data_IF_533871387842
#
_entry.id   IF_533871387842
#
_cell.length_a   1.000
_cell.length_b   1.000
_cell.length_c   1.000
_cell.angle_alpha   90.00
_cell.angle_beta   90.00
_cell.angle_gamma   90.00
#
_symmetry.space_group_name_H-M   'P 1'
#
loop_
_entity.id
_entity.type
_entity.pdbx_description
1 polymer ?
#
# COMPACT_ATOMS: atom_id res chain seq x y z
N UNK A 1 11.61 18.84 -21.82
CA UNK A 1 10.05 19.07 -21.71
C UNK A 1 9.77 17.95 -20.84
N UNK A 2 10.43 17.85 -19.39
CA UNK A 2 10.12 16.26 -18.65
C UNK A 2 8.48 15.91 -18.68
N UNK A 3 7.89 14.63 -19.62
CA UNK A 3 7.20 14.54 -19.26
C UNK A 3 6.71 13.79 -18.39
N UNK A 4 6.02 14.45 -17.49
CA UNK A 4 5.35 13.66 -16.49
C UNK A 4 4.71 12.35 -16.34
N UNK A 5 5.07 11.33 -15.87
CA UNK A 5 4.28 10.24 -15.86
C UNK A 5 3.21 9.83 -15.44
N UNK A 6 1.84 9.56 -15.49
CA UNK A 6 0.96 9.49 -14.61
C UNK A 6 0.95 7.94 -14.24
N UNK A 7 1.44 7.39 -12.95
CA UNK A 7 1.60 6.19 -12.60
C UNK A 7 -0.11 5.72 -12.20
N UNK A 8 -0.56 5.08 -12.98
CA UNK A 8 -1.98 4.56 -12.54
C UNK A 8 -2.25 2.83 -12.68
N UNK A 9 -2.15 2.18 -11.68
CA UNK A 9 -1.61 0.93 -11.02
C UNK A 9 -2.77 0.00 -11.61
N UNK A 10 -4.55 1.30 -12.11
CA UNK A 10 -5.29 0.60 -12.82
C UNK A 10 -5.99 0.49 -14.32
N UNK A 11 -4.67 0.83 -14.94
CA UNK A 11 -4.69 0.53 -16.20
C UNK A 11 -4.66 -1.15 -16.56
N UNK A 12 -4.99 -1.27 -17.76
CA UNK A 12 -5.15 -2.83 -18.33
C UNK A 12 -3.71 -3.04 -18.68
N UNK A 13 -3.35 -2.37 -19.44
CA UNK A 13 -2.17 -2.14 -19.77
C UNK A 13 -1.06 -2.24 -18.93
N UNK A 14 -0.88 -1.99 -17.52
CA UNK A 14 -0.10 -1.74 -16.68
C UNK A 14 -0.32 -3.08 -16.25
N UNK A 15 -1.38 -3.56 -15.50
CA UNK A 15 -1.76 -5.31 -15.42
C UNK A 15 -0.80 -6.19 -16.39
N UNK A 16 -0.68 -5.83 -17.54
CA UNK A 16 -0.54 -6.76 -18.34
C UNK A 16 1.47 -6.85 -18.73
N UNK A 17 1.80 -5.45 -18.26
CA UNK A 17 3.38 -5.07 -18.05
C UNK A 17 3.53 -3.93 -17.69
N UNK A 18 3.45 -3.86 -16.24
CA UNK A 18 4.20 -3.30 -15.64
C UNK A 18 5.71 -2.53 -15.40
N UNK A 19 6.42 -3.40 -15.82
CA UNK A 19 7.96 -3.20 -15.97
C UNK A 19 8.56 -1.68 -16.56
N UNK A 20 7.78 -1.49 -17.83
CA UNK A 20 8.32 -0.06 -18.47
C UNK A 20 8.04 1.04 -17.65
N UNK A 21 6.98 1.10 -16.52
CA UNK A 21 6.12 1.89 -16.16
C UNK A 21 7.44 2.23 -14.79
N UNK A 22 7.92 1.08 -14.22
CA UNK A 22 8.79 1.28 -12.94
C UNK A 22 10.28 1.49 -13.97
N UNK A 23 10.61 1.11 -14.84
CA UNK A 23 11.80 1.03 -15.27
C UNK A 23 11.65 3.21 -15.36
N UNK A 24 10.95 3.36 -16.19
CA UNK A 24 10.85 4.97 -16.14
C UNK A 24 10.73 5.49 -14.89
N UNK A 25 10.11 5.57 -13.90
CA UNK A 25 9.64 6.01 -12.47
C UNK A 25 11.50 5.57 -12.08
N UNK A 26 11.68 4.68 -11.71
CA UNK A 26 13.36 4.40 -11.50
C UNK A 26 14.48 5.44 -11.63
N UNK A 27 14.67 5.51 -12.99
CA UNK A 27 15.30 6.82 -14.08
C UNK A 27 14.70 7.99 -13.52
N UNK A 28 14.01 8.41 -14.08
CA UNK A 28 13.48 9.81 -14.02
C UNK A 28 13.08 10.42 -12.47
N UNK A 29 12.28 9.83 -11.79
CA UNK A 29 11.73 10.35 -11.04
C UNK A 29 10.94 8.76 -9.64
N UNK A 30 12.09 8.29 -9.07
CA UNK A 30 11.89 7.62 -8.42
C UNK A 30 11.30 7.82 -7.29
N UNK A 31 10.81 8.29 -6.15
CA UNK A 31 10.14 9.07 -5.54
C UNK A 31 8.50 9.62 -6.25
N UNK A 32 8.02 9.37 -6.43
CA UNK A 32 6.56 9.68 -7.21
C UNK A 32 5.55 10.05 -6.64
N UNK A 33 5.10 11.51 -6.67
CA UNK A 33 3.96 11.30 -5.83
C UNK A 33 2.62 11.18 -6.76
N UNK A 34 2.12 10.20 -6.61
CA UNK A 34 0.59 9.73 -7.40
C UNK A 34 -0.32 10.39 -7.41
N UNK A 35 -1.80 10.27 -8.13
CA UNK A 35 -2.27 10.92 -8.44
C UNK A 35 -3.54 10.91 -7.08
N UNK A 36 -3.41 9.32 -6.75
CA UNK A 36 -3.89 8.37 -5.87
C UNK A 36 -3.95 9.08 -4.30
N UNK A 37 -2.83 10.62 -4.07
CA UNK A 37 -2.87 11.07 -2.68
C UNK A 37 -1.50 9.68 -2.28
N UNK A 38 -1.19 8.56 -2.99
CA UNK A 38 -0.23 8.17 -2.55
C UNK A 38 1.64 8.29 -3.20
N UNK A 39 2.32 8.35 -2.09
CA UNK A 39 3.95 7.90 -2.85
C UNK A 39 4.43 6.80 -3.07
N UNK A 40 5.47 6.65 -4.18
CA UNK A 40 5.69 5.73 -5.12
C UNK A 40 7.04 5.46 -5.03
N UNK A 41 7.61 4.26 -4.20
CA UNK A 41 8.70 4.59 -4.60
C UNK A 41 9.63 3.20 -5.40
N UNK A 42 10.64 3.37 -6.24
CA UNK A 42 10.91 2.29 -6.87
C UNK A 42 12.09 2.18 -7.09
N UNK A 43 12.85 2.62 -6.25
CA UNK A 43 14.11 2.24 -6.50
C UNK A 43 14.58 1.01 -4.87
N UNK A 44 15.14 0.06 -5.60
CA UNK A 44 15.47 -1.28 -4.33
C UNK A 44 15.95 -0.96 -2.93
N UNK A 45 16.94 0.41 -2.91
CA UNK A 45 17.70 0.56 -1.67
C UNK A 45 16.30 1.37 -1.20
N UNK A 46 15.89 2.45 -1.27
CA UNK A 46 14.83 3.37 -0.94
C UNK A 46 13.61 1.71 0.00
N UNK A 47 13.15 1.47 -1.20
CA UNK A 47 11.95 0.59 -0.70
C UNK A 47 12.97 -0.33 0.55
N UNK A 48 13.85 -0.95 0.69
CA UNK A 48 14.56 -2.00 1.95
C UNK A 48 15.03 -0.60 2.78
N UNK A 49 15.38 0.49 2.82
CA UNK A 49 15.19 1.42 3.88
C UNK A 49 13.83 1.64 4.85
N UNK A 50 13.22 2.13 3.70
CA UNK A 50 11.58 2.09 4.65
C UNK A 50 11.17 0.65 5.03
N UNK A 51 11.53 0.10 4.63
CA UNK A 51 10.73 -1.27 5.33
C UNK A 51 11.79 -1.96 6.47
N UNK A 52 12.60 -1.34 6.76
CA UNK A 52 13.55 -1.27 7.83
C UNK A 52 13.35 0.09 9.05
N UNK A 53 12.61 0.50 8.64
CA UNK A 53 12.39 2.03 9.54
C UNK A 53 10.97 2.23 10.25
N UNK A 54 10.97 2.21 11.63
CA UNK A 54 10.02 2.07 11.99
C UNK A 54 8.59 3.09 12.64
N UNK A 55 9.37 4.61 11.67
CA UNK A 55 8.36 5.94 11.05
C UNK A 55 7.50 5.07 10.62
N UNK A 56 7.38 3.61 9.39
CA UNK A 56 6.54 3.49 8.65
C UNK A 56 6.01 2.22 9.36
N UNK A 57 4.38 2.43 8.57
CA UNK A 57 3.79 1.07 9.72
C UNK A 57 2.83 0.55 8.35
N UNK A 58 2.31 -0.81 8.75
CA UNK A 58 1.42 -0.72 7.80
C UNK A 58 -0.15 0.22 7.71
N UNK A 59 -0.55 0.35 6.78
CA UNK A 59 -1.70 1.41 6.60
C UNK A 59 -3.45 0.51 7.70
N UNK A 60 -3.22 1.02 8.24
CA UNK A 60 -5.00 0.68 9.21
C UNK A 60 -5.68 0.24 8.21
N UNK A 61 -6.03 -0.61 7.09
CA UNK A 61 -7.00 -1.06 6.74
C UNK A 61 -8.62 -1.09 6.86
N UNK A 62 -8.51 -1.73 8.21
CA UNK A 62 -9.59 -1.80 9.23
C UNK A 62 -10.18 -0.77 9.79
N UNK A 63 -9.31 0.15 10.42
CA UNK A 63 -10.08 1.80 10.90
C UNK A 63 -10.55 2.47 9.63
N UNK A 64 -9.67 2.33 8.27
CA UNK A 64 -10.05 2.91 7.12
C UNK A 64 -11.27 2.41 6.70
N UNK A 65 -11.78 1.12 6.57
CA UNK A 65 -12.68 0.87 6.19
C UNK A 65 -14.16 1.28 7.23
N UNK A 66 -13.98 1.28 8.77
CA UNK A 66 -14.86 1.50 9.61
C UNK A 66 -15.39 3.20 9.27
N UNK A 67 -14.15 3.92 9.16
CA UNK A 67 -14.14 4.96 8.83
C UNK A 67 -15.16 5.34 7.72
N UNK A 68 -14.72 4.44 6.95
CA UNK A 68 -15.80 4.33 5.45
C UNK A 68 -17.12 4.38 5.40
N UNK A 69 -17.34 3.21 6.73
CA UNK A 69 -18.57 2.54 6.81
C UNK A 69 -19.46 4.02 7.54
N UNK A 70 -18.96 4.90 8.38
CA UNK A 70 -19.78 5.83 8.93
C UNK A 70 -20.52 6.70 7.89
N UNK A 71 -19.76 7.06 6.72
CA UNK A 71 -20.91 7.40 6.01
C UNK A 71 -21.07 7.21 4.65
N UNK A 72 -21.34 5.74 4.49
CA UNK A 72 -21.82 4.88 3.57
C UNK A 72 -23.71 5.09 3.74
N UNK A 73 -23.93 5.79 2.77
CA UNK A 73 -25.11 5.78 2.99
C UNK A 73 -26.48 4.28 2.75
N UNK A 74 -25.29 3.30 1.71
CA UNK A 74 -25.95 2.16 2.07
C UNK A 74 -25.01 1.09 1.77
N UNK A 75 -24.63 0.21 3.07
CA UNK A 75 -24.03 -0.92 3.31
C UNK A 75 -22.86 -0.56 4.29
N UNK A 76 -23.01 -1.89 5.17
CA UNK A 76 -21.91 -2.05 6.30
C UNK A 76 -20.92 -2.61 6.33
N UNK A 77 -19.73 -1.48 6.39
CA UNK A 77 -18.53 -2.44 5.70
C UNK A 77 -17.91 -2.72 7.21
N UNK A 78 -18.52 -2.76 8.60
CA UNK A 78 -17.99 -3.02 10.08
C UNK A 78 -17.89 -4.46 9.76
N UNK A 79 -18.64 -5.66 9.30
CA UNK A 79 -18.45 -7.18 9.50
C UNK A 79 -16.99 -7.36 8.60
N UNK A 80 -16.65 -6.93 7.61
CA UNK A 80 -15.63 -6.78 6.54
C UNK A 80 -14.17 -6.19 7.32
N UNK A 81 -14.52 -5.19 8.10
CA UNK A 81 -12.83 -4.43 8.81
C UNK A 81 -12.66 -5.27 10.19
N UNK A 82 -14.04 -5.92 10.95
CA UNK A 82 -13.68 -6.61 12.30
C UNK A 82 -12.81 -7.88 11.65
N UNK A 83 -13.37 -8.64 10.25
CA UNK A 83 -12.49 -10.12 9.45
C UNK A 83 -11.07 -9.75 9.39
N UNK A 84 -11.03 -8.25 8.39
CA UNK A 84 -9.49 -8.13 8.00
C UNK A 84 -8.81 -7.82 8.98
N UNK A 85 -9.06 -7.09 10.44
CA UNK A 85 -7.87 -6.88 11.45
C UNK A 85 -7.71 -8.02 12.23
N UNK A 86 -7.85 -9.40 12.17
CA UNK A 86 -7.28 -10.60 12.13
C UNK A 86 -6.33 -11.27 10.83
N UNK A 87 -5.96 -11.01 10.08
CA UNK A 87 -5.13 -11.34 8.53
C UNK A 87 -3.85 -10.75 9.09
N UNK A 88 -3.01 -11.95 8.74
CA UNK A 88 -1.22 -11.70 9.06
C UNK A 88 -0.64 -10.32 8.42
N UNK A 89 -1.11 -9.44 8.00
CA UNK A 89 -1.00 -8.46 6.88
C UNK A 89 -1.09 -7.33 7.83
N UNK A 90 -2.41 -7.47 8.57
CA UNK A 90 -2.38 -6.14 9.51
C UNK A 90 -1.89 -6.48 11.19
N UNK A 91 -1.14 -7.31 11.48
CA UNK A 91 -0.31 -7.95 12.24
C UNK A 91 0.69 -6.94 12.78
N UNK A 92 0.63 -6.06 13.53
CA UNK A 92 2.00 -4.95 13.86
C UNK A 92 2.38 -5.67 15.35
N UNK A 93 3.51 -5.69 15.28
CA UNK A 93 4.22 -6.06 16.77
C UNK A 93 3.85 -6.01 17.78
N UNK A 94 3.39 -6.15 18.85
CA UNK A 94 3.55 -8.01 19.13
C UNK A 94 3.02 -9.18 18.57
N UNK A 95 2.23 -8.55 17.72
CA UNK A 95 1.00 -9.69 16.93
C UNK A 95 1.31 -11.08 16.40
N UNK A 96 2.62 -10.52 15.56
CA UNK A 96 3.16 -11.38 14.69
C UNK A 96 4.41 -12.36 15.86
N UNK A 97 4.92 -11.93 16.54
CA UNK A 97 5.88 -12.38 16.98
C UNK A 97 5.21 -14.24 17.59
N UNK A 98 4.43 -14.18 18.19
CA UNK A 98 3.42 -15.02 18.41
C UNK A 98 3.04 -16.40 17.48
N UNK A 99 2.86 -15.74 16.27
CA UNK A 99 2.47 -16.33 15.23
C UNK A 99 3.25 -17.21 14.37
N UNK A 100 4.95 -16.96 14.90
CA UNK A 100 5.80 -17.95 14.00
C UNK A 100 6.35 -18.91 14.39
N UNK A 101 6.13 -18.64 16.23
CA UNK A 101 6.60 -19.62 17.57
C UNK A 101 5.80 -21.04 17.38
N UNK A 102 5.16 -21.20 16.83
CA UNK A 102 3.73 -22.32 16.66
C UNK A 102 4.56 -23.09 15.80
N UNK A 103 5.51 -24.32 16.31
CA UNK A 103 5.97 -25.48 15.75
C UNK A 103 6.18 -26.55 17.00
#
# INVERSE_FOLDING_TARGET
MTTTIRFNPFQPEFHQNPYPTYEYLRREDPIHRSFLNAWVITRYEDVEAILKDTRFCVDDLPERLIQKSHYLKQGNLDPLAQTIHNWLFFLEPPSYTIARSGE
#
